data_IF_747781319184
#
_entry.id   IF_747781319184
#
_cell.length_a   1.000
_cell.length_b   1.000
_cell.length_c   1.000
_cell.angle_alpha   90.00
_cell.angle_beta   90.00
_cell.angle_gamma   90.00
#
_symmetry.space_group_name_H-M   'P 1'
#
loop_
_entity.id
_entity.type
_entity.pdbx_description
1 polymer ?
#
# COMPACT_ATOMS: atom_id res chain seq x y z
N UNK A 1 -1.97 7.81 -26.01
CA UNK A 1 -2.17 7.75 -24.74
C UNK A 1 -1.78 9.73 -24.29
N UNK A 2 -2.48 10.31 -23.13
CA UNK A 2 -2.17 11.02 -22.93
C UNK A 2 -1.42 10.84 -21.77
N UNK A 3 -0.14 11.31 -21.47
CA UNK A 3 0.50 11.12 -20.02
C UNK A 3 -0.17 12.05 -19.24
N UNK A 4 -0.96 11.40 -17.97
CA UNK A 4 -1.77 11.80 -16.78
C UNK A 4 -0.05 12.81 -16.10
N UNK A 5 -0.38 13.95 -16.05
CA UNK A 5 0.92 14.64 -15.16
C UNK A 5 -0.21 15.11 -13.65
N UNK A 6 0.98 15.53 -12.77
CA UNK A 6 0.77 16.02 -11.37
C UNK A 6 1.29 17.29 -11.51
N UNK A 7 0.04 18.64 -11.23
CA UNK A 7 0.96 19.88 -11.51
C UNK A 7 1.86 20.24 -10.42
N UNK A 8 2.10 19.37 -9.48
CA UNK A 8 3.55 19.28 -8.63
C UNK A 8 3.66 18.04 -8.58
N UNK A 9 5.26 17.59 -9.30
CA UNK A 9 6.26 15.87 -8.84
C UNK A 9 5.63 15.12 -7.71
N UNK A 10 5.27 14.24 -7.39
CA UNK A 10 4.87 13.42 -6.59
C UNK A 10 6.46 13.01 -5.97
N UNK A 11 7.03 13.46 -4.29
CA UNK A 11 8.66 12.97 -3.81
C UNK A 11 7.85 11.59 -3.17
N UNK A 12 6.81 11.56 -2.72
CA UNK A 12 6.55 10.42 -1.78
C UNK A 12 5.04 9.59 -1.96
N UNK A 13 5.82 8.40 -1.80
CA UNK A 13 4.17 7.34 -2.18
C UNK A 13 4.23 6.55 -0.63
N UNK A 14 2.74 6.18 -0.22
CA UNK A 14 2.73 4.88 0.84
C UNK A 14 2.04 4.09 -0.21
N UNK A 15 2.09 2.97 -0.07
CA UNK A 15 1.26 1.35 -0.64
C UNK A 15 1.28 0.75 0.07
N UNK A 16 -0.31 0.28 0.57
CA UNK A 16 -0.43 -0.31 1.21
C UNK A 16 -1.33 -1.63 1.00
N UNK A 17 -0.43 -3.07 1.23
CA UNK A 17 -1.03 -4.26 1.36
C UNK A 17 -1.34 -4.88 1.91
N UNK A 18 -3.21 -5.81 2.49
CA UNK A 18 -3.10 -6.48 3.24
C UNK A 18 -2.28 -7.86 3.39
N UNK A 19 -2.24 -8.27 2.08
CA UNK A 19 -1.66 -9.45 1.89
C UNK A 19 -0.05 -9.31 1.13
N UNK A 20 0.84 -10.22 1.34
CA UNK A 20 1.71 -10.08 -0.07
C UNK A 20 0.92 -10.56 -1.18
N UNK A 21 0.94 -9.64 -2.49
CA UNK A 21 0.90 -10.13 -3.99
C UNK A 21 -0.01 -8.82 -4.23
N UNK A 22 -0.66 -8.42 -2.88
CA UNK A 22 -1.56 -7.37 -3.52
C UNK A 22 -1.49 -6.06 -4.04
N UNK A 23 -0.39 -5.24 -3.70
CA UNK A 23 -0.01 -4.15 -4.10
C UNK A 23 0.86 -4.30 -5.45
N UNK A 24 1.01 -5.08 -5.80
CA UNK A 24 2.28 -5.85 -7.45
C UNK A 24 0.62 -6.18 -8.39
N UNK A 25 -0.54 -6.96 -8.01
CA UNK A 25 -1.84 -7.39 -8.29
C UNK A 25 -2.34 -5.65 -8.92
N UNK A 26 -2.58 -5.33 -8.09
CA UNK A 26 -3.50 -3.60 -7.78
C UNK A 26 -2.97 -2.79 -8.39
N UNK A 27 -1.78 -2.36 -8.25
CA UNK A 27 -1.14 -1.36 -8.65
C UNK A 27 0.56 -1.05 -9.22
N UNK A 28 1.09 -2.20 -9.37
CA UNK A 28 2.01 -2.49 -9.77
C UNK A 28 2.73 -2.17 -10.81
N UNK A 29 1.81 -1.76 -12.05
CA UNK A 29 2.04 -1.22 -13.35
C UNK A 29 1.96 -0.12 -13.16
N UNK A 30 1.55 0.78 -12.40
CA UNK A 30 1.03 2.27 -11.90
C UNK A 30 2.92 2.86 -11.71
N UNK A 31 2.61 1.96 -10.48
CA UNK A 31 3.88 2.34 -9.61
C UNK A 31 5.37 2.02 -10.49
N UNK A 32 5.65 0.87 -11.39
CA UNK A 32 6.46 1.09 -11.94
C UNK A 32 6.39 2.56 -13.21
N UNK A 33 5.47 2.97 -13.75
CA UNK A 33 5.27 4.02 -14.47
C UNK A 33 5.80 5.11 -13.96
N UNK A 34 5.09 5.87 -12.12
CA UNK A 34 6.03 6.48 -11.80
C UNK A 34 7.32 6.44 -11.18
N UNK A 35 7.77 5.66 -10.78
CA UNK A 35 9.49 5.46 -10.54
C UNK A 35 10.39 5.80 -11.26
N UNK A 36 9.91 5.20 -12.55
CA UNK A 36 10.57 5.65 -14.27
C UNK A 36 10.23 6.66 -14.52
N UNK A 37 9.13 7.40 -14.27
CA UNK A 37 9.10 9.05 -14.82
C UNK A 37 9.49 10.38 -13.85
N UNK A 38 9.36 9.71 -12.10
CA UNK A 38 10.10 11.14 -11.47
C UNK A 38 10.94 10.74 -10.56
N UNK A 39 12.21 11.27 -10.58
CA UNK A 39 13.47 10.75 -10.15
C UNK A 39 13.14 11.53 -8.74
N UNK A 40 14.44 10.26 -7.83
CA UNK A 40 14.47 10.87 -6.27
C UNK A 40 12.62 10.70 -5.41
N UNK A 41 11.88 9.46 -6.19
CA UNK A 41 10.67 9.22 -5.54
C UNK A 41 11.01 8.36 -4.41
N UNK A 42 10.49 8.74 -3.02
CA UNK A 42 10.85 7.56 -1.69
C UNK A 42 9.05 7.32 -1.80
N UNK A 43 9.51 5.80 -1.73
CA UNK A 43 8.52 4.81 -1.54
C UNK A 43 8.18 3.80 -0.26
N UNK A 44 7.02 4.11 0.44
CA UNK A 44 7.28 3.48 1.91
C UNK A 44 5.90 2.20 1.64
N UNK A 45 6.50 1.34 1.56
CA UNK A 45 5.51 -0.43 1.21
C UNK A 45 5.67 -1.37 2.60
N UNK A 46 4.09 -1.21 2.81
CA UNK A 46 3.96 -1.82 4.09
C UNK A 46 2.60 -3.19 3.41
N UNK A 47 3.36 -4.21 4.47
CA UNK A 47 2.46 -5.42 3.96
C UNK A 47 2.11 -5.74 5.16
N UNK A 48 0.92 -5.90 5.61
CA UNK A 48 0.04 -5.95 6.81
C UNK A 48 0.03 -7.58 7.81
N UNK A 49 -0.11 -9.17 6.96
CA UNK A 49 -0.23 -10.22 7.09
C UNK A 49 0.81 -10.72 6.31
N UNK A 50 1.88 -10.79 6.79
CA UNK A 50 3.12 -11.29 5.98
C UNK A 50 3.99 -12.47 6.67
N UNK A 51 3.81 -12.86 6.66
CA UNK A 51 4.66 -14.55 7.42
C UNK A 51 5.40 -15.62 6.99
N UNK A 52 6.49 -16.06 7.49
CA UNK A 52 7.38 -17.43 7.02
C UNK A 52 7.83 -17.17 6.09
N UNK A 53 7.48 -17.93 4.37
CA UNK A 53 7.74 -17.74 3.42
C UNK A 53 7.55 -16.74 2.93
N UNK A 54 6.06 -16.48 3.29
CA UNK A 54 5.18 -15.58 2.67
C UNK A 54 6.11 -13.57 2.94
N UNK A 55 6.50 -13.71 4.01
CA UNK A 55 6.95 -12.23 4.18
C UNK A 55 8.29 -12.68 3.65
N UNK A 56 9.08 -13.60 2.83
CA UNK A 56 10.66 -13.91 2.14
C UNK A 56 9.64 -13.53 0.41
N UNK A 57 8.96 -13.63 0.18
CA UNK A 57 8.29 -13.31 -1.14
C UNK A 57 7.59 -11.91 -1.40
N UNK A 58 7.03 -11.36 0.01
CA UNK A 58 6.62 -10.02 -0.43
C UNK A 58 8.08 -9.48 -0.62
N UNK A 59 9.07 -9.28 0.70
CA UNK A 59 10.06 -8.37 0.83
C UNK A 59 10.74 -8.58 -0.60
N UNK A 60 11.44 -9.74 -1.06
CA UNK A 60 11.64 -10.07 -2.30
C UNK A 60 10.69 -9.42 -3.68
N UNK A 61 9.59 -9.37 -3.67
CA UNK A 61 8.94 -8.65 -4.95
C UNK A 61 8.91 -7.04 -4.31
N UNK A 62 9.12 -6.46 -3.69
CA UNK A 62 9.27 -4.97 -3.29
C UNK A 62 10.34 -4.47 -3.49
N UNK A 63 11.36 -5.42 -3.08
CA UNK A 63 12.82 -5.05 -3.53
C UNK A 63 13.18 -5.05 -5.23
N UNK A 64 12.16 -6.06 -6.00
CA UNK A 64 12.33 -5.77 -8.00
C UNK A 64 11.07 -4.77 -8.09
N UNK A 65 10.08 -4.30 -7.69
CA UNK A 65 9.33 -3.25 -8.10
C UNK A 65 9.76 -1.89 -7.67
N UNK A 66 10.67 -1.59 -6.74
CA UNK A 66 11.28 -0.63 -6.23
C UNK A 66 12.49 -0.18 -6.33
N UNK A 67 12.74 -0.78 -7.65
CA UNK A 67 14.70 -0.58 -8.00
C UNK A 67 13.84 0.90 -8.72
N UNK A 68 14.99 1.90 -8.56
CA UNK A 68 15.39 3.25 -8.73
C UNK A 68 14.77 3.88 -7.88
N UNK A 69 13.93 3.81 -6.95
CA UNK A 69 13.03 4.57 -5.71
C UNK A 69 13.92 4.70 -4.61
N UNK A 70 14.22 4.94 -3.81
CA UNK A 70 14.40 5.43 -2.37
C UNK A 70 13.54 4.87 -1.47
N UNK A 71 13.75 3.52 -0.98
CA UNK A 71 13.18 2.42 -0.42
C UNK A 71 12.60 2.19 0.42
N UNK A 72 11.42 1.89 1.70
CA UNK A 72 11.10 1.69 2.92
C UNK A 72 10.47 0.35 2.79
N UNK A 73 10.83 -0.68 3.08
CA UNK A 73 9.85 -2.06 3.00
C UNK A 73 9.59 -2.25 4.34
N UNK A 74 8.30 -2.34 4.87
CA UNK A 74 7.60 -2.78 6.57
C UNK A 74 6.93 -4.12 6.09
N UNK A 75 7.43 -5.00 6.89
CA UNK A 75 6.41 -6.07 6.87
C UNK A 75 5.75 -6.27 8.19
N UNK A 76 4.36 -6.46 8.40
CA UNK A 76 3.65 -6.89 9.67
C UNK A 76 3.34 -8.32 9.76
N UNK A 77 2.95 -8.86 10.74
CA UNK A 77 2.53 -10.56 11.00
C UNK A 77 1.36 -10.03 12.10
N UNK A 78 0.60 -9.14 11.36
CA UNK A 78 -1.15 -9.59 11.92
C UNK A 78 -1.41 -10.93 11.27
N UNK A 79 -2.70 -11.31 11.65
CA UNK A 79 -3.16 -12.32 11.35
C UNK A 79 -3.89 -12.25 9.85
N UNK A 80 -3.59 -12.99 9.46
CA UNK A 80 -4.26 -13.31 7.52
C UNK A 80 -6.00 -14.00 8.39
N UNK A 81 -6.32 -13.34 7.39
CA UNK A 81 -7.91 -13.20 7.75
C UNK A 81 -8.56 -13.18 9.28
N UNK A 82 -7.90 -12.17 9.90
CA UNK A 82 -8.53 -11.69 11.23
C UNK A 82 -8.45 -10.12 11.53
N UNK A 83 -8.15 -8.68 10.34
CA UNK A 83 -7.66 -7.73 10.77
C UNK A 83 -8.77 -7.46 10.98
N UNK A 84 -10.49 -7.11 11.40
CA UNK A 84 -11.63 -6.46 11.92
C UNK A 84 -11.87 -6.88 13.18
N UNK A 85 -11.14 -8.34 13.54
CA UNK A 85 -10.45 -8.84 14.93
C UNK A 85 -9.34 -8.03 15.61
N UNK A 86 -8.65 -7.90 15.20
CA UNK A 86 -7.22 -7.03 15.71
C UNK A 86 -6.98 -5.66 15.14
N UNK A 87 -8.56 -5.43 15.05
CA UNK A 87 -8.60 -4.20 14.55
C UNK A 87 -8.12 -2.62 14.86
N UNK A 88 -8.12 -3.05 16.72
CA UNK A 88 -7.77 -1.73 17.99
C UNK A 88 -6.09 -1.80 17.70
N UNK A 89 -5.07 -2.93 17.22
CA UNK A 89 -3.92 -3.01 16.79
C UNK A 89 -3.48 -2.19 15.97
N UNK A 90 -4.11 -2.41 14.72
CA UNK A 90 -3.91 -2.31 13.49
C UNK A 90 -4.23 -0.81 13.47
N UNK A 91 -5.16 -0.36 13.96
CA UNK A 91 -5.12 1.34 13.80
C UNK A 91 -4.77 2.12 15.04
N UNK A 92 -3.66 1.38 15.77
CA UNK A 92 -2.92 1.66 17.21
C UNK A 92 -1.62 1.85 15.42
N UNK A 93 -1.45 0.85 14.98
CA UNK A 93 -0.33 1.21 13.97
C UNK A 93 -0.31 2.52 13.05
N UNK A 94 -1.93 2.58 12.27
CA UNK A 94 -2.18 3.79 11.43
C UNK A 94 -1.66 5.24 12.03
N UNK A 95 -2.14 4.82 13.82
CA UNK A 95 -1.98 6.54 14.81
C UNK A 95 -0.13 6.40 14.62
N UNK A 96 0.31 5.65 14.76
CA UNK A 96 2.02 5.38 14.61
C UNK A 96 2.54 6.02 13.27
N UNK A 97 1.89 5.50 12.19
CA UNK A 97 2.61 5.53 11.04
C UNK A 97 1.97 7.52 10.62
N UNK A 98 1.01 7.78 10.66
CA UNK A 98 0.65 9.15 10.62
C UNK A 98 1.41 10.63 11.63
N UNK A 99 1.97 9.82 12.24
CA UNK A 99 3.32 10.68 12.98
C UNK A 99 4.44 10.86 12.43
N UNK A 100 4.72 9.51 11.72
CA UNK A 100 5.92 9.39 10.99
C UNK A 100 5.89 10.31 9.67
N UNK A 101 5.00 9.70 8.49
CA UNK A 101 4.94 10.02 7.72
C UNK A 101 3.58 10.95 7.01
N UNK A 102 4.04 11.53 5.97
CA UNK A 102 2.93 12.63 4.94
C UNK A 102 3.25 12.34 3.62
N UNK A 103 2.67 11.58 3.70
CA UNK A 103 3.28 11.37 1.71
C UNK A 103 2.15 11.90 0.60
N UNK A 104 2.64 12.17 -0.57
CA UNK A 104 2.01 12.88 -1.38
C UNK A 104 0.80 11.97 -2.24
N UNK A 105 1.06 10.53 -2.32
CA UNK A 105 -0.06 9.74 -3.13
C UNK A 105 0.01 8.57 -2.24
N UNK A 106 -1.31 8.24 -1.86
CA UNK A 106 -1.39 6.99 -1.38
C UNK A 106 -2.03 5.90 -2.05
N UNK A 107 -1.21 4.64 -2.12
CA UNK A 107 -2.49 3.39 -2.51
C UNK A 107 -2.60 2.42 -1.62
N UNK A 108 -4.00 2.04 -1.54
CA UNK A 108 -4.60 1.31 -0.75
C UNK A 108 -5.75 0.15 -0.88
N UNK A 109 -6.58 -0.43 -0.49
CA UNK A 109 -7.23 -1.64 -1.26
C UNK A 109 -8.52 -0.64 -1.67
N UNK A 110 -9.42 -1.17 -2.62
CA UNK A 110 -10.67 -0.58 -2.80
C UNK A 110 -11.77 -1.28 -1.58
N UNK A 111 -12.64 0.25 -1.09
CA UNK A 111 -13.44 0.15 -0.18
C UNK A 111 -14.30 -0.89 0.32
N UNK A 112 -15.01 -1.50 -1.27
CA UNK A 112 -15.76 -2.34 -1.45
C UNK A 112 -15.46 -3.40 -1.65
N UNK A 113 -14.73 -3.87 -1.90
CA UNK A 113 -13.61 -5.10 -1.63
C UNK A 113 -14.31 -6.13 -0.89
N UNK A 114 -14.46 -7.54 -1.28
CA UNK A 114 -15.41 -8.57 -0.59
C UNK A 114 -14.40 -9.04 0.65
N UNK A 115 -13.33 -9.28 0.49
CA UNK A 115 -12.02 -9.37 1.84
C UNK A 115 -12.05 -8.30 2.84
N UNK A 116 -12.54 -8.84 3.82
CA UNK A 116 -12.38 -8.17 5.10
C UNK A 116 -11.08 -7.48 5.37
N UNK A 117 -9.90 -7.69 4.92
CA UNK A 117 -9.04 -7.19 5.77
C UNK A 117 -8.70 -6.32 4.77
N UNK A 118 -8.78 -6.48 3.16
CA UNK A 118 -8.52 -5.03 2.51
C UNK A 118 -9.57 -3.96 2.57
N UNK A 119 -10.86 -4.34 3.17
CA UNK A 119 -11.05 -3.44 3.60
C UNK A 119 -11.26 -2.34 4.96
N UNK A 120 -10.68 -3.18 5.50
CA UNK A 120 -10.36 -2.53 7.09
C UNK A 120 -9.05 -1.80 7.08
N UNK A 121 -7.81 -2.26 6.03
CA UNK A 121 -6.73 -1.35 5.38
C UNK A 121 -7.15 0.24 4.95
N UNK A 122 -8.12 -0.09 3.84
CA UNK A 122 -8.97 1.15 3.33
C UNK A 122 -9.69 1.91 3.55
N UNK A 123 -10.29 1.44 5.38
CA UNK A 123 -11.34 2.45 5.94
C UNK A 123 -10.29 2.91 6.80
N UNK A 124 -9.11 2.80 7.72
CA UNK A 124 -8.74 3.24 8.38
C UNK A 124 -7.51 4.15 7.68
N UNK A 125 -7.30 3.38 5.95
CA UNK A 125 -6.77 4.75 5.43
C UNK A 125 -7.09 5.90 5.05
N UNK A 126 -8.86 5.33 5.19
CA UNK A 126 -9.15 6.95 4.81
C UNK A 126 -9.40 7.72 6.08
N UNK A 127 -9.65 7.33 7.24
CA UNK A 127 -9.87 7.52 8.44
C UNK A 127 -8.81 8.61 8.53
N UNK A 128 -7.25 7.91 8.59
CA UNK A 128 -5.75 8.56 9.02
C UNK A 128 -5.38 9.63 8.28
N UNK A 129 -5.59 9.40 6.96
CA UNK A 129 -4.84 10.14 5.37
C UNK A 129 -5.66 11.52 5.31
N UNK A 130 -6.86 11.15 5.78
CA UNK A 130 -8.16 12.57 4.87
C UNK A 130 -7.75 13.34 3.72
N UNK A 131 -6.71 14.14 4.37
CA UNK A 131 -6.28 15.19 3.72
C UNK A 131 -5.21 14.99 2.66
N UNK A 132 -4.99 13.59 2.21
CA UNK A 132 -4.09 13.30 0.93
C UNK A 132 -4.73 13.23 -0.07
N UNK A 133 -3.75 12.67 -1.27
CA UNK A 133 -4.46 11.79 -2.46
C UNK A 133 -4.07 10.42 -2.30
N UNK A 134 -5.40 9.87 -2.31
CA UNK A 134 -5.49 8.51 -2.38
C UNK A 134 -5.99 7.51 -3.43
N UNK A 135 -5.75 6.99 -3.83
CA UNK A 135 -5.67 5.89 -5.02
C UNK A 135 -6.22 4.63 -4.26
N UNK A 136 -7.47 3.79 -4.65
CA UNK A 136 -7.73 2.57 -4.43
C UNK A 136 -7.57 1.71 -5.94
N UNK A 137 -6.99 0.57 -5.32
CA UNK A 137 -7.02 -0.45 -6.49
C UNK A 137 -7.50 -1.75 -5.89
N UNK A 138 -8.14 -2.54 -6.87
CA UNK A 138 -8.82 -3.36 -6.73
C UNK A 138 -8.19 -4.52 -7.21
N UNK A 139 -8.46 -5.79 -6.52
CA UNK A 139 -7.47 -7.32 -6.83
C UNK A 139 -8.48 -7.72 -7.74
N UNK A 140 -7.95 -7.98 -9.06
CA UNK A 140 -8.45 -8.76 -10.14
C UNK A 140 -8.77 -10.42 -9.55
N UNK A 141 -10.44 -10.65 -9.00
CA UNK A 141 -10.69 -11.84 -8.56
C UNK A 141 -12.14 -12.13 -8.93
N UNK A 142 -12.30 -13.28 -9.02
CA UNK A 142 -13.92 -13.42 -9.11
C UNK A 142 -14.78 -13.72 -7.55
N UNK A 143 -15.49 -12.35 -6.90
CA UNK A 143 -15.98 -12.12 -5.97
C UNK A 143 -17.27 -12.99 -6.10
N UNK A 144 -17.94 -13.41 -7.09
CA UNK A 144 -19.18 -13.97 -6.81
C UNK A 144 -20.20 -13.61 -8.27
#
# INVERSE_FOLDING_TARGET
>A
MHDVSFTSPPKSLLCLGAHPDDIEIGCGATLLKLIGTYENLSVKWIVFAAHGERAIEAKKSAELFLTGADKDVELKQFKDGFFPYDGREIKLYFEELKSQISPDIIFTHYRDDLHQDHRLISELTWNTFRNHLIFEYEIPKYDG
#
